data_IF_120816909279
#
_entry.id   IF_120816909279
#
_cell.length_a   1.000
_cell.length_b   1.000
_cell.length_c   1.000
_cell.angle_alpha   90.00
_cell.angle_beta   90.00
_cell.angle_gamma   90.00
#
_symmetry.space_group_name_H-M   'P 1'
#
loop_
_entity.id
_entity.type
_entity.pdbx_description
1 polymer ?
#
# COMPACT_ATOMS: atom_id res chain seq x y z
N UNK A 1 58.05 -7.91 35.83
CA UNK A 1 56.92 -6.64 35.74
C UNK A 1 56.67 -5.72 34.06
N UNK A 2 57.42 -6.77 32.93
CA UNK A 2 57.74 -5.93 31.88
C UNK A 2 56.38 -6.86 31.15
N UNK A 3 55.98 -8.21 31.20
CA UNK A 3 55.08 -8.93 30.58
C UNK A 3 54.01 -8.74 30.72
N UNK A 4 53.61 -8.04 31.80
CA UNK A 4 52.32 -7.56 31.78
C UNK A 4 51.68 -6.42 31.49
N UNK A 5 52.78 -5.47 31.71
CA UNK A 5 52.38 -4.25 30.12
C UNK A 5 51.87 -4.42 28.96
N UNK A 6 52.44 -5.36 28.57
CA UNK A 6 52.50 -5.65 26.85
C UNK A 6 51.03 -6.14 26.62
N UNK A 7 50.58 -6.87 27.55
CA UNK A 7 49.06 -7.41 27.11
C UNK A 7 48.06 -6.66 27.48
N UNK A 8 48.35 -5.42 28.56
CA UNK A 8 47.34 -4.07 28.65
C UNK A 8 47.82 -3.41 27.52
N UNK A 9 48.61 -3.50 27.11
CA UNK A 9 48.53 -2.23 25.86
C UNK A 9 47.93 -2.79 24.45
N UNK A 10 48.17 -4.54 24.11
CA UNK A 10 47.14 -5.01 22.77
C UNK A 10 46.01 -4.93 23.93
N UNK A 11 45.04 -4.79 24.27
CA UNK A 11 43.87 -5.24 24.81
C UNK A 11 43.28 -3.40 24.48
N UNK A 12 43.71 -2.43 24.49
CA UNK A 12 43.79 -1.14 25.05
C UNK A 12 43.22 -1.08 22.94
N UNK A 13 43.64 -1.92 21.95
CA UNK A 13 43.79 -1.27 20.63
C UNK A 13 42.28 -2.19 19.72
N UNK A 14 41.82 -2.91 20.63
CA UNK A 14 40.62 -3.52 20.00
C UNK A 14 38.97 -3.04 20.30
N UNK A 15 39.48 -1.87 21.48
CA UNK A 15 37.85 -1.24 21.56
C UNK A 15 37.53 0.20 20.96
N UNK A 16 37.89 -0.22 19.93
CA UNK A 16 37.53 1.35 18.31
C UNK A 16 36.71 1.20 17.53
N UNK A 17 36.40 -0.37 17.13
CA UNK A 17 35.37 0.09 16.10
C UNK A 17 33.76 -0.70 16.97
N UNK A 18 33.68 0.01 17.59
CA UNK A 18 31.75 -0.44 17.91
C UNK A 18 31.28 0.13 17.07
N UNK A 19 30.65 -1.04 15.87
CA UNK A 19 30.12 -0.33 14.54
C UNK A 19 28.82 -0.20 14.93
N UNK A 20 28.38 1.25 14.82
CA UNK A 20 27.07 1.53 15.03
C UNK A 20 26.70 0.74 14.37
N UNK A 21 25.40 0.26 14.43
CA UNK A 21 24.39 0.05 13.75
C UNK A 21 23.52 1.35 12.38
N UNK A 22 23.92 0.77 10.97
CA UNK A 22 23.36 2.11 10.21
C UNK A 22 21.74 2.30 10.76
N UNK A 23 21.01 1.27 10.99
CA UNK A 23 19.82 1.46 11.94
C UNK A 23 19.96 2.42 13.14
N UNK A 24 21.00 2.45 13.89
CA UNK A 24 20.76 3.19 15.24
C UNK A 24 20.32 4.34 15.52
N UNK A 25 20.26 5.06 14.47
CA UNK A 25 19.16 6.59 14.43
C UNK A 25 17.70 6.79 14.30
N UNK A 26 17.35 5.60 13.39
CA UNK A 26 16.30 5.31 12.71
C UNK A 26 15.04 5.40 14.15
N UNK A 27 13.70 6.15 14.55
CA UNK A 27 13.46 6.44 14.90
C UNK A 27 12.07 5.36 14.71
N UNK A 28 11.37 4.37 15.59
CA UNK A 28 10.22 4.40 15.23
C UNK A 28 9.33 5.71 14.63
N UNK A 29 8.16 4.94 13.40
CA UNK A 29 7.17 5.73 13.23
C UNK A 29 5.65 5.77 13.90
N UNK A 30 5.71 6.71 14.05
CA UNK A 30 4.22 7.08 14.69
C UNK A 30 3.33 5.66 14.25
N UNK A 31 2.19 5.38 15.40
CA UNK A 31 1.12 4.10 15.00
C UNK A 31 -0.06 4.50 14.11
N UNK A 32 -0.44 3.94 12.94
CA UNK A 32 -1.30 4.63 12.12
C UNK A 32 -2.50 4.27 12.87
N UNK A 33 -3.79 5.54 13.28
CA UNK A 33 -4.60 5.77 13.91
C UNK A 33 -5.91 4.79 13.79
N UNK A 34 -6.14 4.16 12.52
CA UNK A 34 -7.12 3.07 12.06
C UNK A 34 -6.70 1.75 11.86
N UNK A 35 -5.41 1.29 12.15
CA UNK A 35 -4.75 0.03 12.36
C UNK A 35 -4.73 -0.04 14.16
N UNK A 36 -4.36 0.46 14.39
CA UNK A 36 -4.33 1.22 16.00
C UNK A 36 -5.29 0.41 16.75
N UNK A 37 -7.03 0.88 16.31
CA UNK A 37 -7.95 0.65 16.94
C UNK A 37 -8.36 -1.11 15.97
N UNK A 38 -8.10 -1.55 15.33
CA UNK A 38 -8.55 -2.67 14.28
C UNK A 38 -7.66 -3.27 15.30
N UNK A 39 -6.06 -3.56 15.64
CA UNK A 39 -5.65 -4.47 16.97
C UNK A 39 -6.15 -4.35 18.21
N UNK A 40 -5.98 -3.41 18.57
CA UNK A 40 -6.22 -2.97 20.21
C UNK A 40 -7.75 -3.87 20.00
N UNK A 41 -9.21 -3.80 19.08
CA UNK A 41 -10.35 -4.36 19.40
C UNK A 41 -9.60 -5.68 18.97
N UNK A 42 -8.87 -6.17 18.13
CA UNK A 42 -8.77 -8.05 17.67
C UNK A 42 -7.98 -8.07 19.00
N UNK A 43 -7.23 -8.04 19.99
CA UNK A 43 -7.01 -8.55 21.05
C UNK A 43 -8.03 -8.09 22.57
N UNK A 44 -8.55 -6.84 21.96
CA UNK A 44 -9.70 -7.34 23.38
C UNK A 44 -10.65 -9.08 23.55
N UNK A 45 -10.58 -8.90 25.21
CA UNK A 45 -10.64 -10.74 25.26
C UNK A 45 -12.75 -10.39 25.12
N UNK A 46 -13.12 -9.24 25.17
CA UNK A 46 -14.43 -9.47 25.33
C UNK A 46 -15.28 -9.97 24.37
N UNK A 47 -16.45 -10.56 24.66
CA UNK A 47 -16.94 -11.63 23.44
C UNK A 47 -17.77 -11.12 22.93
N UNK A 48 -18.16 -9.50 23.04
CA UNK A 48 -19.60 -8.86 22.65
C UNK A 48 -19.05 -7.66 22.03
N UNK A 49 -17.83 -7.75 21.48
CA UNK A 49 -16.89 -6.53 21.27
C UNK A 49 -17.25 -6.35 19.96
N UNK A 50 -17.29 -4.81 19.30
CA UNK A 50 -17.71 -4.80 18.14
C UNK A 50 -16.26 -3.92 17.41
N UNK A 51 -16.11 -3.81 16.18
CA UNK A 51 -15.12 -3.22 15.31
C UNK A 51 -15.82 -2.13 14.34
N UNK A 52 -15.48 -1.07 14.94
CA UNK A 52 -16.07 0.17 13.97
C UNK A 52 -14.73 0.75 13.60
N UNK A 53 -13.90 0.44 13.35
CA UNK A 53 -12.61 1.21 13.24
C UNK A 53 -12.43 0.88 11.69
N UNK A 54 -12.44 0.06 11.31
CA UNK A 54 -12.08 -0.37 9.13
C UNK A 54 -13.29 -0.43 8.82
N UNK A 55 -13.30 0.56 7.49
CA UNK A 55 -14.10 0.76 6.37
C UNK A 55 -14.40 -0.65 5.47
N UNK A 56 -14.64 -1.53 6.75
CA UNK A 56 -14.61 -2.70 5.66
C UNK A 56 -15.76 -3.74 5.93
N UNK A 57 -16.58 -4.37 4.60
CA UNK A 57 -17.96 -4.43 4.70
C UNK A 57 -18.12 -5.79 5.69
N UNK A 58 -18.92 -6.13 6.25
CA UNK A 58 -18.91 -7.34 7.07
C UNK A 58 -20.33 -7.87 6.93
N UNK A 59 -20.48 -9.49 7.06
CA UNK A 59 -21.53 -10.37 6.90
C UNK A 59 -22.84 -9.48 8.44
N UNK A 60 -24.23 -9.90 9.15
CA UNK A 60 -24.65 -9.95 10.13
C UNK A 60 -24.20 -10.41 11.29
N UNK A 61 -22.98 -11.96 11.00
CA UNK A 61 -22.22 -12.20 11.87
C UNK A 61 -20.85 -11.45 12.56
N UNK A 62 -21.10 -10.42 11.71
CA UNK A 62 -19.24 -9.54 12.01
C UNK A 62 -18.51 -10.21 11.05
N UNK A 63 -18.57 -11.06 10.36
CA UNK A 63 -17.72 -11.85 9.41
C UNK A 63 -17.06 -11.45 7.77
N UNK A 64 -16.19 -11.18 7.39
CA UNK A 64 -15.66 -10.84 6.43
C UNK A 64 -16.83 -10.89 5.20
N UNK A 65 -16.77 -10.37 3.94
CA UNK A 65 -18.16 -10.67 3.28
C UNK A 65 -17.18 -10.62 1.83
N UNK A 66 -16.88 -11.66 0.66
CA UNK A 66 -17.04 -11.73 -0.69
C UNK A 66 -18.42 -11.81 -0.88
N UNK A 67 -18.10 -11.04 -1.93
CA UNK A 67 -19.71 -11.07 -2.65
C UNK A 67 -19.38 -11.97 -3.84
N UNK A 68 -20.97 -12.87 -3.81
CA UNK A 68 -21.16 -14.01 -5.12
C UNK A 68 -20.37 -13.54 -6.27
N UNK A 69 -20.85 -12.30 -7.10
CA UNK A 69 -20.11 -12.08 -8.13
C UNK A 69 -18.67 -12.09 -8.28
N UNK A 70 -17.62 -11.64 -6.95
CA UNK A 70 -16.22 -11.79 -7.10
C UNK A 70 -15.84 -13.03 -7.17
N UNK A 71 -16.65 -14.31 -6.02
CA UNK A 71 -16.24 -15.30 -6.35
C UNK A 71 -16.39 -16.10 -7.47
N UNK A 72 -17.22 -15.71 -8.21
CA UNK A 72 -18.14 -16.59 -9.58
C UNK A 72 -16.48 -16.09 -11.10
N UNK A 73 -16.21 -14.38 -10.38
CA UNK A 73 -15.36 -14.26 -11.36
C UNK A 73 -14.23 -14.79 -11.14
N UNK A 74 -13.59 -15.30 -10.20
CA UNK A 74 -12.58 -16.11 -9.17
C UNK A 74 -12.27 -17.57 -10.09
N UNK A 75 -13.75 -18.21 -10.19
CA UNK A 75 -13.33 -19.16 -10.11
C UNK A 75 -13.35 -19.53 -11.90
N UNK A 76 -14.29 -18.60 -12.88
CA UNK A 76 -13.53 -18.47 -13.43
C UNK A 76 -12.46 -18.22 -14.77
N UNK A 77 -11.51 -16.98 -13.56
CA UNK A 77 -10.07 -16.89 -13.84
C UNK A 77 -9.34 -18.22 -13.39
N UNK A 78 -9.07 -18.84 -12.56
CA UNK A 78 -8.87 -20.32 -12.41
C UNK A 78 -9.04 -21.34 -12.79
N UNK A 79 -9.68 -21.18 -13.59
CA UNK A 79 -10.44 -22.27 -14.45
C UNK A 79 -9.91 -21.99 -15.82
N UNK A 80 -9.30 -21.03 -16.30
CA UNK A 80 -8.93 -20.16 -17.79
C UNK A 80 -7.36 -20.83 -17.68
N UNK A 81 -6.95 -22.53 -18.51
CA UNK A 81 -5.72 -22.39 -18.83
C UNK A 81 -5.17 -21.57 -19.76
N UNK A 82 -6.26 -20.60 -20.26
CA UNK A 82 -5.31 -19.57 -21.56
C UNK A 82 -4.71 -18.56 -21.02
N UNK A 83 -4.77 -17.84 -19.85
CA UNK A 83 -4.46 -16.80 -19.04
C UNK A 83 -2.78 -16.94 -18.71
N UNK A 84 -2.42 -16.06 -19.76
CA UNK A 84 -1.00 -15.81 -18.87
C UNK A 84 -0.68 -15.06 -17.62
N UNK A 85 0.14 -15.32 -16.98
CA UNK A 85 0.53 -14.52 -15.51
C UNK A 85 2.01 -13.72 -15.77
N UNK A 86 2.25 -13.47 -17.15
CA UNK A 86 3.34 -12.73 -17.52
C UNK A 86 3.47 -11.35 -17.08
N UNK A 87 4.01 -10.20 -17.81
CA UNK A 87 3.99 -8.48 -17.05
C UNK A 87 3.17 -8.27 -17.90
N UNK A 88 1.99 -7.20 -17.06
CA UNK A 88 1.23 -6.48 -18.08
C UNK A 88 1.51 -5.11 -18.61
N UNK A 89 0.80 -4.85 -19.83
CA UNK A 89 1.60 -3.17 -19.92
C UNK A 89 1.63 -2.12 -19.10
N UNK A 90 2.76 -1.36 -19.06
CA UNK A 90 2.84 -0.83 -17.85
C UNK A 90 1.49 0.34 -18.03
N UNK A 91 0.88 0.63 -18.04
CA UNK A 91 -0.63 1.34 -18.35
C UNK A 91 -1.65 0.04 -17.69
N UNK A 92 -1.64 -1.06 -17.35
CA UNK A 92 -2.28 -2.25 -17.31
C UNK A 92 -2.98 -2.71 -18.66
N UNK A 93 -3.96 -3.58 -18.02
CA UNK A 93 -4.79 -4.13 -18.55
C UNK A 93 -5.64 -3.16 -19.57
N UNK A 94 -6.08 -3.43 -20.58
CA UNK A 94 -6.92 -2.86 -21.68
C UNK A 94 -8.31 -2.87 -20.94
N UNK A 95 -8.38 -3.69 -21.10
CA UNK A 95 -10.18 -3.63 -20.91
C UNK A 95 -10.61 -3.50 -19.47
N UNK A 96 -9.42 -3.90 -18.28
CA UNK A 96 -9.68 -2.64 -17.01
C UNK A 96 -9.89 -1.74 -16.81
N UNK A 97 -8.71 -0.92 -17.17
CA UNK A 97 -8.61 0.27 -17.82
C UNK A 97 -10.18 1.19 -18.34
N UNK A 98 -10.55 0.35 -19.49
CA UNK A 98 -11.84 0.70 -20.30
C UNK A 98 -12.99 0.24 -19.66
N UNK A 99 -13.03 -0.53 -19.09
CA UNK A 99 -14.42 -0.68 -17.96
C UNK A 99 -14.48 0.06 -16.65
N UNK A 100 -13.02 0.49 -16.14
CA UNK A 100 -13.10 1.28 -14.91
C UNK A 100 -13.41 2.45 -15.59
N UNK A 101 -13.07 3.47 -16.29
CA UNK A 101 -13.30 4.29 -17.06
C UNK A 101 -15.16 4.73 -17.35
N UNK A 102 -15.39 3.39 -17.56
CA UNK A 102 -16.99 3.47 -18.34
C UNK A 102 -17.71 3.21 -16.36
N UNK A 103 -17.44 2.71 -16.08
CA UNK A 103 -17.53 2.56 -14.30
C UNK A 103 -17.80 3.75 -13.54
N UNK A 104 -16.84 4.84 -13.82
CA UNK A 104 -16.85 5.95 -13.64
C UNK A 104 -17.71 6.99 -13.61
N UNK A 105 -17.08 7.24 -15.04
CA UNK A 105 -18.01 8.28 -16.31
C UNK A 105 -19.36 7.95 -16.51
N UNK A 106 -19.80 6.59 -16.29
CA UNK A 106 -20.64 6.48 -17.18
C UNK A 106 -20.79 6.01 -18.66
N UNK A 107 -21.55 4.92 -19.20
CA UNK A 107 -21.77 4.35 -20.64
C UNK A 107 -21.38 5.77 -21.43
N UNK A 108 -22.60 6.81 -21.25
CA UNK A 108 -22.46 8.34 -22.53
C UNK A 108 -22.32 9.50 -22.12
N UNK A 109 -20.98 9.17 -21.44
CA UNK A 109 -19.67 9.94 -21.01
C UNK A 109 -18.96 11.13 -22.29
N UNK A 110 -19.26 12.16 -22.58
CA UNK A 110 -19.01 13.28 -23.34
C UNK A 110 -17.37 13.41 -23.37
N UNK A 111 -17.01 12.85 -22.03
CA UNK A 111 -15.25 13.07 -21.90
C UNK A 111 -14.91 11.76 -22.54
N UNK A 112 -15.32 10.72 -22.25
CA UNK A 112 -14.90 9.19 -23.14
C UNK A 112 -15.19 9.45 -24.29
N UNK A 113 -16.21 10.24 -25.29
CA UNK A 113 -16.72 9.98 -26.65
C UNK A 113 -16.27 10.95 -27.30
N UNK A 114 -15.66 11.87 -26.26
CA UNK A 114 -14.42 13.05 -27.43
C UNK A 114 -12.65 12.48 -27.01
N UNK A 115 -12.63 11.46 -26.20
CA UNK A 115 -11.33 11.15 -26.35
C UNK A 115 -10.41 12.23 -25.10
N UNK A 116 -11.19 12.69 -24.31
CA UNK A 116 -10.46 13.33 -23.34
C UNK A 116 -10.47 12.85 -21.73
N UNK A 117 -10.40 11.55 -21.64
CA UNK A 117 -9.78 10.18 -21.03
C UNK A 117 -8.74 9.15 -21.20
N UNK A 118 -7.72 9.66 -19.94
CA UNK A 118 -6.68 8.09 -19.93
C UNK A 118 -7.06 8.09 -18.69
N UNK A 119 -6.48 6.30 -18.88
CA UNK A 119 -6.77 5.68 -17.42
C UNK A 119 -5.65 4.78 -17.31
N UNK A 120 -5.11 4.62 -16.46
CA UNK A 120 -3.75 3.49 -16.00
C UNK A 120 -4.24 3.13 -14.71
N UNK A 121 -4.09 1.65 -14.73
CA UNK A 121 -4.03 1.03 -13.86
C UNK A 121 -3.18 1.44 -12.55
N UNK A 122 -3.15 1.32 -11.10
CA UNK A 122 -2.74 1.43 -10.08
C UNK A 122 -3.27 0.56 -9.10
N UNK A 123 -2.07 0.72 -8.01
CA UNK A 123 -2.27 -0.18 -6.62
C UNK A 123 -3.81 0.34 -5.95
N UNK A 124 -4.63 0.11 -6.13
CA UNK A 124 -5.63 0.61 -5.66
C UNK A 124 -6.00 1.93 -5.51
N UNK A 125 -6.83 2.58 -4.49
CA UNK A 125 -6.89 4.10 -4.23
C UNK A 125 -5.70 4.85 -4.01
N UNK A 126 -4.91 4.27 -2.68
CA UNK A 126 -3.11 4.57 -2.62
C UNK A 126 -2.41 5.00 -3.79
N UNK A 127 -2.43 3.77 -4.58
CA UNK A 127 -1.61 4.12 -5.25
C UNK A 127 -2.07 5.05 -6.34
N UNK A 128 -3.30 5.02 -7.10
CA UNK A 128 -3.52 5.97 -7.75
C UNK A 128 -3.67 7.37 -7.40
N UNK A 129 -4.01 7.82 -5.99
CA UNK A 129 -3.40 8.89 -5.31
C UNK A 129 -1.95 9.45 -5.48
N UNK A 130 -1.38 8.21 -4.91
CA UNK A 130 0.66 8.63 -5.31
C UNK A 130 0.80 9.34 -6.65
N UNK A 131 0.57 8.53 -7.43
CA UNK A 131 0.71 8.45 -9.14
C UNK A 131 0.36 9.82 -9.54
N UNK A 132 -0.91 10.22 -8.87
CA UNK A 132 -1.77 11.53 -9.57
C UNK A 132 -1.18 12.88 -9.00
N UNK A 133 -0.69 12.86 -7.74
CA UNK A 133 -0.29 13.77 -7.08
C UNK A 133 1.48 13.90 -7.11
N UNK A 134 2.01 13.00 -7.88
CA UNK A 134 3.53 12.87 -8.39
C UNK A 134 3.54 13.76 -9.82
N UNK A 135 2.24 13.39 -10.60
CA UNK A 135 1.97 13.70 -11.83
C UNK A 135 1.97 15.47 -11.98
N UNK A 136 0.97 15.40 -11.16
CA UNK A 136 0.71 17.09 -10.24
C UNK A 136 1.32 18.17 -10.47
N UNK A 137 2.93 17.35 -9.30
CA UNK A 137 3.78 17.88 -8.83
C UNK A 137 5.20 18.17 -9.85
N UNK A 138 4.84 17.44 -10.96
CA UNK A 138 5.68 17.27 -12.19
C UNK A 138 6.01 17.73 -13.14
N UNK A 139 4.00 18.31 -13.16
CA UNK A 139 3.85 18.98 -14.70
C UNK A 139 3.18 20.08 -13.97
N UNK A 140 2.20 20.19 -13.23
CA UNK A 140 1.61 21.39 -13.11
C UNK A 140 2.22 22.66 -12.26
N UNK A 141 2.79 23.81 -12.73
CA UNK A 141 3.09 25.15 -12.42
C UNK A 141 2.41 25.06 -10.62
N UNK A 142 3.31 25.28 -9.88
CA UNK A 142 2.69 25.66 -8.36
C UNK A 142 2.45 27.18 -8.68
N UNK A 143 1.26 27.14 -8.81
CA UNK A 143 0.67 28.42 -8.39
C UNK A 143 1.07 29.09 -6.80
N UNK A 144 2.16 29.71 -6.13
CA UNK A 144 2.11 29.79 -5.22
C UNK A 144 1.27 30.95 -4.58
N UNK A 145 0.20 30.22 -4.21
CA UNK A 145 -0.79 31.28 -2.65
C UNK A 145 0.15 31.42 -1.88
N UNK A 146 -0.05 32.75 -1.76
CA UNK A 146 0.74 33.36 -0.39
C UNK A 146 -0.33 32.94 0.76
N UNK A 147 0.22 32.48 1.80
CA UNK A 147 -0.60 32.00 2.98
C UNK A 147 -0.40 33.47 4.13
#
# INVERSE_FOLDING_TARGET
>A
MTVLFFFQIHCRLINHFVMTSILSNVLPAPEDPVLSVIFACRDDPCPVKLNLSAGAYRTEEGKPLVLEVVRKAEQQLANDLSCDKGYLPIDGLADFNKLSAKLILGDDSHAVGENRVVTIQCLSGTGSLRVGAEFLTKHHQQVNVPH
#
